data_IF_731537807225
#
_entry.id   IF_731537807225
#
_cell.length_a   1.000
_cell.length_b   1.000
_cell.length_c   1.000
_cell.angle_alpha   90.00
_cell.angle_beta   90.00
_cell.angle_gamma   90.00
#
_symmetry.space_group_name_H-M   'P 1'
#
loop_
_entity.id
_entity.type
_entity.pdbx_description
1 polymer ?
#
# COMPACT_ATOMS: atom_id res chain seq x y z
N UNK A 1 -12.82 -18.42 4.54
CA UNK A 1 -11.99 -17.07 4.96
C UNK A 1 -10.56 -17.46 4.44
N UNK A 2 -10.02 -16.31 3.30
CA UNK A 2 -9.12 -16.03 3.04
C UNK A 2 -7.74 -16.16 3.51
N UNK A 3 -8.30 -15.00 4.97
CA UNK A 3 -6.98 -14.13 5.84
C UNK A 3 -6.74 -15.51 7.03
N UNK A 4 -7.84 -16.89 7.45
CA UNK A 4 -7.65 -17.78 8.24
C UNK A 4 -6.49 -18.81 7.42
N UNK A 5 -6.66 -18.68 6.06
CA UNK A 5 -6.10 -19.66 5.21
C UNK A 5 -4.61 -19.33 5.06
N UNK A 6 -4.08 -17.88 4.77
CA UNK A 6 -3.53 -17.30 4.75
C UNK A 6 -2.52 -17.48 6.08
N UNK A 7 -2.65 -16.94 7.40
CA UNK A 7 -2.74 -17.04 8.45
C UNK A 7 -2.22 -18.46 8.88
N UNK A 8 -2.70 -19.20 9.07
CA UNK A 8 -2.66 -21.55 8.53
C UNK A 8 -1.25 -21.53 7.87
N UNK A 9 -0.79 -20.91 6.79
CA UNK A 9 -0.01 -21.39 5.75
C UNK A 9 1.28 -20.13 5.44
N UNK A 10 0.85 -18.83 5.91
CA UNK A 10 2.34 -18.33 5.97
C UNK A 10 2.56 -17.83 7.36
N UNK A 11 1.97 -18.10 8.19
CA UNK A 11 2.31 -17.42 9.61
C UNK A 11 2.32 -15.82 9.10
N UNK A 12 1.35 -15.25 8.82
CA UNK A 12 1.29 -14.29 8.82
C UNK A 12 -0.08 -12.84 9.75
N UNK A 13 0.65 -11.68 10.19
CA UNK A 13 -0.18 -10.88 10.93
C UNK A 13 -1.05 -10.11 10.19
N UNK A 14 -1.68 -9.82 9.98
CA UNK A 14 -3.24 -8.58 9.34
C UNK A 14 -3.04 -7.72 10.48
N UNK A 15 -2.58 -6.42 10.25
CA UNK A 15 -2.74 -4.81 10.70
C UNK A 15 -3.35 -4.23 10.17
N UNK A 16 -4.20 -3.77 10.42
CA UNK A 16 -4.97 -2.75 9.71
C UNK A 16 -5.09 -1.29 10.35
N UNK A 17 -5.23 -0.32 9.75
CA UNK A 17 -5.18 0.84 9.68
C UNK A 17 -6.10 1.73 9.35
N UNK A 18 -7.39 1.98 9.79
CA UNK A 18 -8.22 2.55 8.88
C UNK A 18 -8.67 3.65 9.20
N UNK A 19 -9.49 4.46 7.94
CA UNK A 19 -9.41 5.65 8.14
C UNK A 19 -10.29 6.26 8.75
N UNK A 20 -10.36 7.49 9.66
CA UNK A 20 -11.28 8.00 10.56
C UNK A 20 -12.54 7.74 11.10
N UNK A 21 -13.07 7.43 10.02
CA UNK A 21 -14.82 7.65 9.53
C UNK A 21 -15.33 5.47 10.26
N UNK A 22 -14.10 4.74 9.55
CA UNK A 22 -14.52 3.24 9.48
C UNK A 22 -14.31 2.72 10.69
N UNK A 23 -15.04 2.11 11.94
CA UNK A 23 -15.10 1.48 12.81
C UNK A 23 -15.31 -0.16 12.51
N UNK A 24 -14.14 -0.54 13.08
CA UNK A 24 -13.68 -1.73 12.79
C UNK A 24 -14.45 -2.58 14.29
N UNK A 25 -14.99 -3.25 14.37
CA UNK A 25 -15.20 -5.00 14.90
C UNK A 25 -13.78 -5.19 15.85
N UNK A 26 -14.12 -4.97 17.43
CA UNK A 26 -13.07 -6.18 17.95
C UNK A 26 -13.24 -7.55 17.37
N UNK A 27 -11.63 -7.64 17.54
CA UNK A 27 -11.31 -9.33 16.64
C UNK A 27 -9.93 -9.78 17.27
N UNK A 28 -9.72 -10.96 16.91
CA UNK A 28 -8.22 -11.63 17.27
C UNK A 28 -8.04 -11.80 16.20
N UNK A 29 -8.61 -12.02 14.58
CA UNK A 29 -8.22 -11.82 13.17
C UNK A 29 -6.91 -11.08 12.84
N UNK A 30 -7.27 -9.53 13.19
CA UNK A 30 -6.50 -8.65 12.54
C UNK A 30 -5.78 -7.67 13.95
N UNK A 31 -5.14 -7.27 13.78
CA UNK A 31 -4.61 -5.86 14.75
C UNK A 31 -5.03 -4.44 14.01
N UNK A 32 -6.09 -4.05 14.82
CA UNK A 32 -6.57 -2.62 14.43
C UNK A 32 -5.18 -1.47 15.38
N UNK A 33 -4.92 -0.56 14.64
CA UNK A 33 -4.06 0.50 15.36
C UNK A 33 -4.50 1.40 15.18
N UNK A 34 -5.84 2.15 14.67
CA UNK A 34 -6.49 3.07 14.25
C UNK A 34 -5.65 4.04 13.63
N UNK A 35 -5.10 5.52 14.07
CA UNK A 35 -4.24 6.31 13.95
C UNK A 35 -3.10 6.03 14.11
N UNK A 36 -2.21 6.68 13.03
CA UNK A 36 -0.58 5.75 13.25
C UNK A 36 -0.08 7.52 12.57
N UNK A 37 0.64 7.78 13.76
CA UNK A 37 1.66 9.45 13.17
C UNK A 37 2.64 9.15 12.03
N UNK A 38 3.25 7.99 12.25
CA UNK A 38 4.20 7.49 11.65
C UNK A 38 4.14 6.68 10.53
N UNK A 39 3.17 6.77 9.67
CA UNK A 39 2.41 5.56 8.87
C UNK A 39 3.78 4.61 7.84
N UNK A 40 4.28 6.17 7.71
CA UNK A 40 6.19 5.31 6.48
C UNK A 40 6.17 4.48 7.10
N UNK A 41 6.67 4.27 8.45
CA UNK A 41 7.60 3.50 9.11
C UNK A 41 6.63 1.78 9.02
N UNK A 42 5.50 1.59 8.86
CA UNK A 42 4.82 0.55 8.57
C UNK A 42 4.62 -0.04 6.91
N UNK A 43 4.64 1.06 6.27
CA UNK A 43 4.81 0.68 4.82
C UNK A 43 6.53 0.43 4.61
N UNK A 44 7.21 0.93 5.43
CA UNK A 44 8.55 -0.19 5.06
C UNK A 44 8.65 -1.21 5.34
N UNK A 45 8.20 -1.54 6.73
CA UNK A 45 8.39 -2.86 7.69
C UNK A 45 7.43 -3.86 6.79
N UNK A 46 6.38 -3.78 6.10
CA UNK A 46 5.53 -4.57 5.95
C UNK A 46 6.31 -5.52 4.99
N UNK A 47 5.75 -6.96 4.67
CA UNK A 47 5.98 -7.72 3.84
C UNK A 47 5.03 -7.69 2.50
N UNK A 48 4.00 -6.80 2.57
CA UNK A 48 2.75 -6.32 1.79
C UNK A 48 1.82 -5.71 1.82
N UNK A 49 1.53 -4.51 1.31
CA UNK A 49 1.15 -3.67 1.68
C UNK A 49 -0.03 -3.63 0.75
N UNK A 50 -1.76 -3.55 1.26
CA UNK A 50 -3.20 -3.19 0.69
C UNK A 50 -3.15 -2.24 0.83
N UNK A 51 -3.73 -0.94 -0.03
CA UNK A 51 -4.52 0.18 -0.24
C UNK A 51 -5.40 0.41 -0.81
N UNK A 52 -6.30 1.54 -0.88
CA UNK A 52 -6.87 2.26 -1.80
C UNK A 52 -5.73 3.15 -2.39
N UNK A 53 -5.94 3.02 -4.09
CA UNK A 53 -4.17 3.51 -4.86
C UNK A 53 -4.28 5.35 -4.33
N UNK A 54 -4.00 5.65 -2.96
CA UNK A 54 -3.65 7.14 -2.63
C UNK A 54 -2.17 6.61 -2.80
N UNK A 55 -2.10 8.15 -3.09
CA UNK A 55 -0.67 8.94 -3.71
C UNK A 55 0.61 8.58 -2.92
N UNK A 56 0.12 9.09 -1.93
CA UNK A 56 1.75 8.72 -1.15
C UNK A 56 2.06 7.61 -0.64
N UNK A 57 0.83 6.78 -0.32
CA UNK A 57 1.17 5.12 0.05
C UNK A 57 1.78 4.48 -1.23
N UNK A 58 1.14 5.09 -2.29
CA UNK A 58 2.01 4.13 -3.74
C UNK A 58 3.55 4.82 -3.67
N UNK A 59 4.10 5.90 -3.73
CA UNK A 59 4.71 6.26 -3.59
C UNK A 59 5.79 5.92 -2.57
N UNK A 60 5.18 6.42 -1.29
CA UNK A 60 6.18 5.54 -0.58
C UNK A 60 6.37 3.98 -0.52
N UNK A 61 5.86 3.00 -1.11
CA UNK A 61 5.88 1.35 -1.17
C UNK A 61 6.58 1.62 -2.07
N UNK A 62 6.88 2.32 -3.26
CA UNK A 62 7.93 2.20 -4.26
C UNK A 62 8.99 2.74 -3.95
N UNK A 63 8.82 3.25 -3.38
CA UNK A 63 10.49 4.29 -2.68
C UNK A 63 10.91 2.91 -1.73
N UNK A 64 10.35 2.80 -1.11
CA UNK A 64 11.04 1.54 -0.03
C UNK A 64 11.18 0.22 -0.69
N UNK A 65 10.67 -0.14 -1.85
CA UNK A 65 10.56 -1.80 -2.67
C UNK A 65 9.89 -2.51 -2.06
N UNK A 66 8.94 -2.00 -0.85
CA UNK A 66 7.62 -3.05 -0.34
C UNK A 66 6.59 -2.81 -1.39
N UNK A 67 6.13 -4.54 -1.69
CA UNK A 67 5.01 -4.89 -2.87
C UNK A 67 3.72 -4.22 -1.99
N UNK A 68 3.20 -3.36 -3.17
CA UNK A 68 1.65 -3.12 -2.90
C UNK A 68 1.02 -3.68 -3.80
N UNK A 69 -0.36 -3.93 -3.50
CA UNK A 69 -1.23 -4.21 -3.85
C UNK A 69 -2.19 -2.77 -4.11
N UNK A 70 -2.65 -1.85 -5.44
CA UNK A 70 -3.60 -0.72 -5.02
C UNK A 70 -4.89 -0.94 -6.02
N UNK A 71 -5.66 -0.97 -4.88
CA UNK A 71 -7.38 -1.07 -5.65
C UNK A 71 -7.78 0.45 -5.52
N UNK A 72 -7.77 1.21 -6.91
CA UNK A 72 -8.42 2.09 -7.23
C UNK A 72 -9.73 2.29 -6.53
N UNK A 73 -10.44 3.33 -6.62
CA UNK A 73 -12.16 3.39 -6.13
C UNK A 73 -12.31 3.29 -7.85
N UNK A 74 -13.79 3.21 -7.93
CA UNK A 74 -14.26 3.05 -9.42
C UNK A 74 -14.43 4.72 -9.03
N UNK A 75 -14.49 5.51 -10.44
CA UNK A 75 -14.57 6.87 -11.48
C UNK A 75 -14.20 7.57 -10.44
N UNK A 76 -12.99 7.34 -9.93
CA UNK A 76 -11.85 8.49 -9.55
C UNK A 76 -10.47 8.62 -9.90
N UNK A 77 -10.55 8.91 -11.21
CA UNK A 77 -9.72 9.21 -12.28
C UNK A 77 -8.18 9.67 -11.57
N UNK A 78 -7.81 10.13 -10.65
CA UNK A 78 -6.43 10.06 -10.14
C UNK A 78 -5.87 9.32 -9.69
N UNK A 79 -7.07 7.80 -8.73
CA UNK A 79 -6.71 6.87 -8.21
C UNK A 79 -6.17 5.71 -9.55
N UNK A 80 -7.60 5.47 -10.18
CA UNK A 80 -7.35 4.52 -11.66
C UNK A 80 -6.38 4.82 -12.48
N UNK A 81 -5.74 6.51 -12.38
CA UNK A 81 -4.36 6.69 -13.49
C UNK A 81 -3.41 6.07 -12.12
N UNK A 82 -3.20 6.62 -11.08
CA UNK A 82 -2.06 5.95 -10.11
C UNK A 82 -1.64 4.31 -10.53
N UNK A 83 -3.08 3.64 -9.97
CA UNK A 83 -3.23 2.69 -9.79
C UNK A 83 -2.83 1.48 -11.28
N UNK A 84 -3.26 2.18 -12.69
CA UNK A 84 -2.88 2.03 -13.72
C UNK A 84 -1.60 1.91 -13.92
N UNK A 85 -0.49 2.61 -13.27
CA UNK A 85 0.93 2.79 -13.55
C UNK A 85 1.65 1.36 -12.87
N UNK A 86 1.23 1.16 -11.69
CA UNK A 86 1.54 -0.12 -10.70
C UNK A 86 0.78 -1.59 -11.54
N UNK A 87 -0.40 -1.12 -12.43
CA UNK A 87 -0.61 -2.44 -13.18
C UNK A 87 -2.16 -2.77 -12.51
N UNK A 88 -2.98 -2.05 -11.60
CA UNK A 88 -3.89 -2.50 -11.19
C UNK A 88 -5.06 -1.36 -11.51
N UNK A 89 -6.08 -2.46 -11.40
CA UNK A 89 -7.73 -1.60 -12.08
C UNK A 89 -8.55 -2.07 -10.82
N UNK A 90 -9.86 -1.42 -10.79
CA UNK A 90 -11.07 -1.91 -9.72
C UNK A 90 -11.45 -3.38 -9.87
N UNK A 91 -11.76 -3.64 -10.62
CA UNK A 91 -12.06 -4.80 -10.71
C UNK A 91 -10.53 -5.94 -9.96
N UNK A 92 -9.86 -5.41 -9.82
CA UNK A 92 -8.88 -6.40 -9.13
C UNK A 92 -9.08 -6.41 -7.38
N UNK A 93 -9.98 -5.88 -6.78
CA UNK A 93 -10.40 -6.30 -5.76
C UNK A 93 -11.39 -8.02 -5.41
N UNK A 94 -11.82 -8.36 -6.99
CA UNK A 94 -12.47 -9.50 -6.91
C UNK A 94 -11.22 -11.12 -6.97
N UNK A 95 -9.96 -10.71 -7.61
CA UNK A 95 -9.27 -11.47 -7.07
C UNK A 95 -7.73 -10.89 -6.40
N UNK A 96 -8.07 -10.29 -5.16
CA UNK A 96 -7.66 -10.01 -4.19
C UNK A 96 -6.39 -11.42 -3.26
N UNK A 97 -7.24 -12.53 -3.08
CA UNK A 97 -6.61 -13.87 -2.44
C UNK A 97 -5.06 -14.20 -3.79
N UNK A 98 -5.29 -14.11 -5.36
CA UNK A 98 -4.44 -14.70 -6.06
C UNK A 98 -3.40 -13.56 -6.09
N UNK A 99 -3.79 -12.04 -5.94
CA UNK A 99 -2.28 -11.52 -5.97
C UNK A 99 -2.07 -10.87 -4.68
N UNK A 100 -2.40 -11.40 -3.54
CA UNK A 100 -1.79 -11.81 -2.36
C UNK A 100 -0.96 -12.50 -2.61
N UNK A 101 -1.37 -13.41 -3.10
CA UNK A 101 0.15 -14.83 -3.16
C UNK A 101 1.01 -14.38 -3.81
N UNK A 102 0.55 -13.96 -5.41
CA UNK A 102 1.47 -13.54 -5.74
C UNK A 102 2.73 -12.25 -5.84
N UNK A 103 2.26 -11.19 -4.77
CA UNK A 103 2.87 -10.66 -4.25
C UNK A 103 3.73 -10.06 -2.89
N UNK A 104 3.53 -11.07 -1.89
CA UNK A 104 3.72 -11.22 -0.83
C UNK A 104 4.87 -11.80 -1.07
N UNK A 105 6.09 -11.25 0.08
CA UNK A 105 7.90 -11.27 0.05
C UNK A 105 8.53 -11.02 -1.43
N UNK A 106 7.52 -10.44 -2.98
CA UNK A 106 8.39 -9.97 -3.85
C UNK A 106 8.79 -9.06 -3.67
N UNK A 107 9.65 -7.95 -2.98
CA UNK A 107 10.19 -7.05 -2.63
C UNK A 107 11.04 -6.47 -3.40
N UNK A 108 10.98 -5.21 -4.08
CA UNK A 108 11.68 -4.64 -5.27
C UNK A 108 12.97 -4.08 -4.75
N UNK A 109 14.14 -3.81 -5.74
CA UNK A 109 14.99 -2.82 -5.07
C UNK A 109 15.26 -1.79 -5.36
N UNK A 110 15.03 -1.23 -3.89
CA UNK A 110 14.71 0.26 -3.57
C UNK A 110 15.67 1.10 -4.56
N UNK A 111 14.74 2.19 -5.31
CA UNK A 111 15.04 3.48 -6.33
C UNK A 111 15.25 4.18 -5.69
N UNK A 112 16.18 5.02 -5.34
CA UNK A 112 16.69 6.24 -5.34
C UNK A 112 16.57 7.05 -6.62
N UNK A 113 15.42 7.88 -6.03
CA UNK A 113 14.92 8.88 -7.50
C UNK A 113 15.27 10.18 -7.46
N UNK A 114 15.98 10.69 -6.61
CA UNK A 114 16.87 11.69 -6.10
C UNK A 114 15.82 12.79 -6.49
N UNK A 115 14.19 12.58 -5.77
CA UNK A 115 13.15 14.08 -6.74
C UNK A 115 13.40 14.77 -6.00
N UNK A 116 13.26 14.71 -4.43
CA UNK A 116 13.77 16.26 -3.16
C UNK A 116 14.92 17.00 -3.85
N UNK A 117 16.31 16.53 -4.39
CA UNK A 117 17.37 17.23 -4.64
C UNK A 117 17.10 18.12 -5.72
N UNK A 118 16.27 17.16 -6.85
CA UNK A 118 15.81 17.77 -8.38
C UNK A 118 14.86 18.96 -8.21
N UNK A 119 13.87 18.80 -7.18
CA UNK A 119 13.25 19.74 -6.81
C UNK A 119 13.07 21.04 -6.15
N UNK A 120 14.32 21.19 -5.23
CA UNK A 120 15.15 21.78 -4.71
C UNK A 120 16.03 22.49 -5.25
N UNK A 121 16.51 22.27 -7.01
CA UNK A 121 17.47 22.81 -7.93
C UNK A 121 16.63 23.66 -9.16
N UNK A 122 15.20 22.42 -9.35
CA UNK A 122 14.40 23.47 -10.19
C UNK A 122 14.00 24.71 -9.28
N UNK A 123 13.31 24.92 -7.92
CA UNK A 123 13.08 25.85 -7.50
C UNK A 123 14.23 26.93 -7.21
N UNK A 124 15.27 26.26 -6.65
CA UNK A 124 16.83 27.05 -6.97
C UNK A 124 17.21 28.16 -8.12
N UNK A 125 16.55 27.27 -9.37
CA UNK A 125 16.63 28.41 -10.37
C UNK A 125 15.50 29.41 -10.99
N UNK A 126 14.26 29.39 -10.23
CA UNK A 126 13.14 30.22 -10.75
C UNK A 126 13.59 31.09 -9.45
N UNK A 127 14.28 31.24 -8.42
CA UNK A 127 14.70 32.45 -7.41
C UNK A 127 15.57 33.26 -7.96
#
# INVERSE_FOLDING_TARGET
DVHRQLRSKLDSELVIVPGPSLKLPDSQEYRNLGFVDNMHDLVYAADLVISLAGRSTMDESAAYGTPGIFIPLKNHFEQEQGAARFGFQYEDIFRLEYLIKKKIGCRSKVVNVGGAARAAKIISTLM
#
